data_IF_315387111708
#
_entry.id   IF_315387111708
#
_cell.length_a   1.000
_cell.length_b   1.000
_cell.length_c   1.000
_cell.angle_alpha   90.00
_cell.angle_beta   90.00
_cell.angle_gamma   90.00
#
_symmetry.space_group_name_H-M   'P 1'
#
loop_
_entity.id
_entity.type
_entity.pdbx_description
1 polymer ?
#
# COMPACT_ATOMS: atom_id res chain seq x y z
N UNK A 1 -22.43 -6.87 -1.48
CA UNK A 1 -21.15 -7.19 -2.81
C UNK A 1 -20.84 -5.94 -2.83
N UNK A 2 -19.98 -5.80 -3.32
CA UNK A 2 -19.39 -4.64 -4.03
C UNK A 2 -18.01 -4.08 -3.62
N UNK A 3 -17.70 -2.63 -3.84
CA UNK A 3 -16.37 -2.23 -3.19
C UNK A 3 -16.38 -1.79 -1.81
N UNK A 4 -15.58 -2.50 -0.41
CA UNK A 4 -16.25 -2.72 0.52
C UNK A 4 -14.53 -2.06 1.31
N UNK A 5 -14.61 -1.81 2.67
CA UNK A 5 -13.28 -1.59 3.53
C UNK A 5 -12.86 -3.36 3.26
N UNK A 6 -11.31 -3.24 3.33
CA UNK A 6 -10.97 -4.46 4.01
C UNK A 6 -11.08 -5.12 5.24
N UNK A 7 -10.79 -6.21 5.47
CA UNK A 7 -11.36 -6.99 6.34
C UNK A 7 -9.68 -6.38 8.02
N UNK A 8 -8.81 -5.86 7.37
CA UNK A 8 -7.74 -5.40 8.16
C UNK A 8 -7.87 -4.01 8.43
N UNK A 9 -8.26 -3.56 7.28
CA UNK A 9 -8.83 -1.74 7.58
C UNK A 9 -10.26 -1.64 8.86
N UNK A 10 -10.83 -2.30 8.40
CA UNK A 10 -11.92 -2.66 9.49
C UNK A 10 -11.45 -2.46 11.16
N UNK A 11 -10.53 -3.74 11.19
CA UNK A 11 -10.09 -3.96 12.55
C UNK A 11 -9.15 -3.05 13.36
N UNK A 12 -7.92 -2.39 12.06
CA UNK A 12 -7.81 -1.56 12.84
C UNK A 12 -8.07 0.01 13.01
N UNK A 13 -9.24 0.94 12.03
CA UNK A 13 -10.15 1.34 12.43
C UNK A 13 -11.43 1.26 13.59
N UNK A 14 -11.51 -0.09 13.86
CA UNK A 14 -12.78 -0.46 14.68
C UNK A 14 -12.14 -0.81 16.24
N UNK A 15 -10.72 -0.86 16.19
CA UNK A 15 -10.23 -1.37 17.14
C UNK A 15 -8.86 -0.53 17.78
N UNK A 16 -8.34 -0.08 17.54
CA UNK A 16 -6.93 0.88 17.71
C UNK A 16 -6.63 2.37 16.74
N UNK A 17 -7.62 2.81 16.43
CA UNK A 17 -7.56 3.82 15.13
C UNK A 17 -6.61 4.86 15.94
N UNK A 18 -5.61 5.57 15.49
CA UNK A 18 -5.03 6.64 15.79
C UNK A 18 -5.54 7.93 16.43
N UNK A 19 -6.65 8.82 15.77
CA UNK A 19 -7.25 9.56 15.70
C UNK A 19 -8.84 9.39 15.33
N UNK A 20 -9.57 8.52 16.49
CA UNK A 20 -10.87 8.03 15.93
C UNK A 20 -12.10 9.52 16.37
N UNK A 21 -11.51 10.65 16.79
CA UNK A 21 -12.46 11.84 16.53
C UNK A 21 -12.33 12.59 15.60
N UNK A 22 -10.84 12.54 14.95
CA UNK A 22 -10.41 13.75 14.45
C UNK A 22 -10.58 13.26 12.44
N UNK A 23 -10.95 14.47 11.78
CA UNK A 23 -11.38 14.06 10.34
C UNK A 23 -10.13 14.16 9.82
N UNK A 24 -8.55 14.23 9.83
CA UNK A 24 -7.37 13.88 9.88
C UNK A 24 -6.85 12.92 9.14
N UNK A 25 -7.49 12.86 7.68
CA UNK A 25 -6.73 11.66 6.94
C UNK A 25 -5.74 11.03 6.57
N UNK A 26 -4.53 11.97 6.78
CA UNK A 26 -3.42 11.56 6.86
C UNK A 26 -2.64 10.99 7.92
N UNK A 27 -3.15 11.19 9.09
CA UNK A 27 -2.95 9.79 9.92
C UNK A 27 -3.53 8.56 9.95
N UNK A 28 -3.98 8.12 8.69
CA UNK A 28 -4.29 6.65 8.63
C UNK A 28 -4.00 6.26 7.33
N UNK A 29 -3.08 7.14 6.98
CA UNK A 29 -1.66 6.59 5.34
C UNK A 29 -0.75 5.57 6.20
N UNK A 30 -0.36 5.85 7.66
CA UNK A 30 0.69 4.72 7.75
C UNK A 30 -0.42 3.23 8.52
N UNK A 31 -1.71 3.69 9.00
CA UNK A 31 -2.54 2.54 9.23
C UNK A 31 -3.00 1.32 7.84
N UNK A 32 -3.19 2.06 6.71
CA UNK A 32 -2.99 1.25 5.06
C UNK A 32 -2.16 0.37 5.69
N UNK A 33 -1.02 0.69 5.91
CA UNK A 33 0.37 0.22 5.58
C UNK A 33 0.07 -1.28 6.68
N UNK A 34 -0.73 -0.76 7.66
CA UNK A 34 -1.05 -2.33 8.28
C UNK A 34 -2.16 -3.29 7.78
N UNK A 35 -3.07 -2.54 7.08
CA UNK A 35 -4.13 -2.95 6.71
C UNK A 35 -3.42 -4.03 4.85
N UNK A 36 -3.05 -3.43 4.31
CA UNK A 36 -2.10 -3.38 3.11
C UNK A 36 -3.13 -3.09 2.17
N UNK A 37 -3.72 -2.00 2.25
CA UNK A 37 -4.38 -0.73 1.47
C UNK A 37 -5.87 -0.92 2.06
N UNK A 38 -7.02 -0.32 1.62
CA UNK A 38 -8.51 0.44 2.05
C UNK A 38 -9.54 -0.36 1.93
N UNK A 39 -9.57 -0.27 0.65
CA UNK A 39 -10.92 -1.26 -0.24
C UNK A 39 -10.49 -2.47 -0.86
N UNK A 40 -11.07 -3.13 -0.90
CA UNK A 40 -11.42 -4.62 -1.80
C UNK A 40 -12.41 -4.37 -2.82
N UNK A 41 -12.51 -4.49 -4.04
CA UNK A 41 -13.47 -4.42 -5.37
C UNK A 41 -14.31 -6.13 -4.73
N UNK A 42 -15.01 -5.90 -5.74
CA UNK A 42 -16.10 -7.43 -5.23
C UNK A 42 -16.25 -7.98 -4.17
N UNK A 43 -16.19 -7.58 -3.09
CA UNK A 43 -16.01 -8.55 -2.15
C UNK A 43 -16.99 -8.57 -1.59
N UNK A 44 -17.27 -9.81 -1.09
CA UNK A 44 -18.51 -10.50 0.39
C UNK A 44 -17.82 -10.53 1.94
N UNK A 45 -18.62 -9.99 2.57
CA UNK A 45 -18.17 -9.85 4.03
C UNK A 45 -19.56 -10.55 4.81
N UNK A 46 -18.82 -11.69 5.56
CA UNK A 46 -19.82 -12.05 6.41
C UNK A 46 -19.38 -11.81 7.90
N UNK A 47 -20.23 -11.16 8.75
CA UNK A 47 -19.67 -10.88 10.33
C UNK A 47 -20.75 -11.32 11.18
N UNK A 48 -20.26 -11.59 12.09
CA UNK A 48 -20.90 -12.44 13.05
C UNK A 48 -20.34 -11.35 14.72
N UNK A 49 -21.28 -11.20 14.99
CA UNK A 49 -21.36 -11.07 16.62
C UNK A 49 -22.09 -11.82 17.63
N UNK A 50 -21.31 -11.49 19.18
CA UNK A 50 -22.10 -12.17 20.41
C UNK A 50 -23.11 -10.94 20.40
N UNK A 51 -24.16 -11.88 21.18
CA UNK A 51 -25.30 -10.74 21.84
C UNK A 51 -25.37 -9.61 22.66
N UNK A 52 -23.78 -9.74 23.50
CA UNK A 52 -23.12 -8.25 23.95
C UNK A 52 -22.52 -7.68 23.51
N UNK A 53 -22.27 -7.72 21.74
CA UNK A 53 -21.10 -7.50 20.98
C UNK A 53 -20.19 -7.17 21.83
N UNK A 54 -19.41 -8.50 22.85
CA UNK A 54 -18.04 -7.92 22.90
C UNK A 54 -16.84 -8.52 22.28
N UNK A 55 -17.50 -9.82 21.41
CA UNK A 55 -16.90 -10.06 20.04
C UNK A 55 -17.11 -9.99 18.48
N UNK A 56 -16.81 -9.75 17.98
CA UNK A 56 -17.10 -9.64 16.24
C UNK A 56 -15.76 -9.95 16.01
N UNK A 57 -16.19 -11.03 15.14
CA UNK A 57 -15.98 -12.02 13.58
C UNK A 57 -16.63 -11.43 12.73
N UNK A 58 -15.03 -11.34 11.51
CA UNK A 58 -15.82 -11.38 10.10
C UNK A 58 -14.68 -11.63 9.68
N UNK A 59 -15.15 -12.56 8.24
CA UNK A 59 -15.02 -13.10 7.06
C UNK A 59 -15.04 -12.13 5.87
N UNK A 60 -13.84 -12.14 5.13
CA UNK A 60 -14.39 -11.38 3.80
C UNK A 60 -13.22 -12.47 2.87
N UNK A 61 -14.49 -12.57 1.58
CA UNK A 61 -13.59 -12.98 0.12
C UNK A 61 -13.89 -12.04 -0.73
N UNK A 62 -12.73 -11.72 -2.17
CA UNK A 62 -12.74 -10.37 -3.41
C UNK A 62 -12.40 -11.64 -4.23
N UNK A 63 -13.77 -11.98 -4.88
CA UNK A 63 -13.80 -12.55 -6.69
C UNK A 63 -13.10 -11.26 -7.64
N UNK A 64 -11.65 -11.96 -7.61
CA UNK A 64 -10.91 -11.24 -8.65
C UNK A 64 -11.52 -11.06 -10.30
N UNK A 65 -11.52 -10.47 -10.82
CA UNK A 65 -12.59 -10.02 -12.09
C UNK A 65 -11.87 -10.92 -13.63
N UNK A 66 -10.42 -10.89 -13.37
CA UNK A 66 -9.89 -11.43 -14.24
C UNK A 66 -8.55 -12.51 -13.93
N UNK A 67 -8.40 -13.92 -14.10
CA UNK A 67 -7.91 -14.54 -13.57
C UNK A 67 -6.96 -15.53 -13.97
N UNK A 68 -6.56 -14.85 -15.35
CA UNK A 68 -5.76 -15.66 -16.05
C UNK A 68 -4.74 -14.40 -16.20
N UNK A 69 -3.40 -15.64 -16.20
CA UNK A 69 -2.00 -14.67 -16.41
C UNK A 69 -1.44 -14.29 -17.19
N UNK A 70 -1.88 -15.14 -18.41
CA UNK A 70 -1.47 -14.88 -20.09
C UNK A 70 -2.40 -13.94 -20.26
N UNK A 71 -3.67 -13.04 -19.76
CA UNK A 71 -4.47 -11.80 -20.00
C UNK A 71 -3.61 -10.86 -19.40
N UNK A 72 -2.94 -10.84 -18.14
CA UNK A 72 -2.12 -9.87 -17.66
C UNK A 72 -1.34 -9.96 -18.78
N UNK A 73 -0.20 -10.48 -19.06
CA UNK A 73 0.91 -10.82 -19.62
C UNK A 73 0.17 -10.07 -21.39
N UNK A 74 -0.65 -10.30 -21.64
CA UNK A 74 -1.51 -9.98 -22.94
C UNK A 74 -1.65 -8.63 -22.79
N UNK A 75 -1.67 -7.86 -21.73
CA UNK A 75 -2.15 -6.56 -21.58
C UNK A 75 -1.31 -5.39 -21.19
N UNK A 76 -0.10 -5.72 -20.68
CA UNK A 76 1.30 -5.48 -20.64
C UNK A 76 2.38 -5.54 -21.48
N UNK A 77 1.76 -6.49 -22.86
CA UNK A 77 2.35 -6.01 -23.95
C UNK A 77 2.23 -4.89 -24.45
N UNK A 78 1.22 -4.39 -24.60
CA UNK A 78 0.70 -3.17 -25.46
C UNK A 78 0.94 -1.66 -25.00
N UNK A 79 1.20 -1.76 -23.98
CA UNK A 79 1.91 -1.07 -23.02
C UNK A 79 3.06 -1.05 -23.12
N UNK A 80 3.78 -1.47 -22.84
CA UNK A 80 5.34 -2.21 -22.98
C UNK A 80 5.72 -1.77 -24.50
N UNK A 81 4.88 -1.86 -25.28
CA UNK A 81 4.95 -1.73 -27.12
C UNK A 81 5.03 0.14 -26.92
N UNK A 82 3.90 0.32 -26.44
CA UNK A 82 3.86 2.33 -26.74
C UNK A 82 4.97 2.81 -25.67
N UNK A 83 5.59 2.20 -24.71
CA UNK A 83 6.98 2.93 -23.81
C UNK A 83 7.97 2.98 -25.02
N UNK A 84 8.26 1.82 -25.66
CA UNK A 84 9.30 1.55 -26.56
C UNK A 84 9.25 1.91 -28.43
N UNK A 85 8.45 2.98 -27.88
CA UNK A 85 7.90 3.25 -29.68
C UNK A 85 7.29 2.37 -30.57
N UNK A 86 6.57 1.42 -29.96
CA UNK A 86 5.39 1.12 -31.01
C UNK A 86 5.98 -0.56 -31.30
N UNK A 87 7.21 -0.95 -30.82
CA UNK A 87 8.06 -2.01 -31.66
C UNK A 87 7.56 -3.19 -31.02
N UNK A 88 6.62 -3.51 -29.91
CA UNK A 88 6.22 -4.86 -29.66
C UNK A 88 4.43 -4.54 -29.86
N UNK A 89 4.18 -4.87 -30.88
CA UNK A 89 3.07 -5.04 -31.41
C UNK A 89 2.45 -6.64 -31.03
N UNK A 90 1.24 -6.80 -30.57
CA UNK A 90 0.43 -7.99 -29.89
C UNK A 90 0.40 -9.05 -31.46
N UNK A 91 1.16 -9.80 -31.18
CA UNK A 91 1.35 -11.34 -31.94
C UNK A 91 3.64 -11.31 -32.49
N UNK A 92 4.50 -11.06 -31.81
CA UNK A 92 5.69 -11.52 -31.82
C UNK A 92 5.99 -12.17 -30.53
N UNK A 93 6.49 -13.19 -31.66
CA UNK A 93 6.63 -14.35 -30.76
C UNK A 93 8.20 -13.71 -30.16
N UNK A 94 7.91 -13.66 -28.67
CA UNK A 94 9.18 -13.13 -27.62
C UNK A 94 10.34 -14.09 -27.60
N UNK A 95 9.86 -15.67 -28.24
CA UNK A 95 11.20 -16.18 -28.55
C UNK A 95 12.38 -16.20 -29.71
N UNK A 96 11.74 -14.83 -30.33
CA UNK A 96 12.61 -14.48 -31.39
C UNK A 96 13.39 -13.03 -31.40
N UNK A 97 14.51 -13.17 -31.34
CA UNK A 97 15.29 -11.79 -30.59
C UNK A 97 14.87 -10.34 -31.15
N UNK A 98 14.33 -10.01 -29.97
CA UNK A 98 13.98 -8.41 -30.40
C UNK A 98 14.63 -7.31 -30.61
N UNK A 99 14.83 -6.54 -31.43
CA UNK A 99 15.60 -5.30 -31.29
C UNK A 99 14.73 -3.93 -31.06
N UNK A 100 14.91 -3.58 -29.80
CA UNK A 100 14.63 -2.58 -29.17
C UNK A 100 15.60 -1.33 -29.31
N UNK A 101 14.98 -0.59 -29.40
CA UNK A 101 15.79 0.83 -28.89
C UNK A 101 16.31 0.63 -27.77
N UNK A 102 17.63 1.04 -27.49
CA UNK A 102 18.16 1.35 -26.33
C UNK A 102 19.25 2.51 -26.48
N UNK A 103 18.49 4.02 -25.20
CA UNK A 103 19.07 5.20 -25.10
C UNK A 103 18.78 5.84 -25.66
N UNK A 104 19.35 7.53 -25.46
CA UNK A 104 18.98 8.57 -26.20
C UNK A 104 20.07 8.97 -27.67
N UNK A 105 18.86 8.51 -28.72
CA UNK A 105 19.25 8.65 -30.21
C UNK A 105 19.01 7.09 -30.70
N UNK A 106 18.18 6.39 -30.07
CA UNK A 106 17.74 5.71 -30.84
C UNK A 106 18.60 3.74 -31.31
N UNK A 107 19.81 3.83 -30.84
CA UNK A 107 20.66 2.87 -31.34
C UNK A 107 19.89 1.45 -30.92
N UNK A 108 19.47 0.59 -32.16
CA UNK A 108 18.92 -1.28 -31.78
C UNK A 108 19.52 -1.75 -31.58
N UNK A 109 20.10 -2.14 -30.73
CA UNK A 109 19.99 -3.46 -29.56
C UNK A 109 19.84 -4.65 -30.03
N UNK A 110 20.66 -5.67 -30.37
CA UNK A 110 19.16 -6.70 -30.36
C UNK A 110 19.18 -7.81 -29.03
N UNK A 111 18.25 -7.59 -28.16
CA UNK A 111 18.07 -8.20 -27.28
C UNK A 111 18.15 -9.57 -27.45
N UNK A 112 18.44 -10.43 -26.81
CA UNK A 112 18.31 -11.58 -26.74
C UNK A 112 17.45 -12.42 -25.93
N UNK A 113 17.09 -11.99 -24.60
CA UNK A 113 16.44 -11.86 -23.89
C UNK A 113 14.97 -11.20 -23.32
N UNK A 114 13.97 -12.19 -22.98
CA UNK A 114 12.67 -11.01 -22.86
C UNK A 114 12.89 -9.96 -21.36
N UNK A 115 14.09 -10.51 -20.66
CA UNK A 115 14.55 -9.92 -19.96
C UNK A 115 14.94 -8.23 -20.03
N UNK A 116 16.18 -8.80 -20.77
CA UNK A 116 16.68 -7.41 -21.47
C UNK A 116 15.47 -6.71 -22.47
N UNK A 117 14.86 -6.59 -22.94
CA UNK A 117 13.66 -6.22 -23.71
C UNK A 117 12.41 -5.21 -22.69
N UNK A 118 12.62 -5.71 -21.53
CA UNK A 118 11.66 -5.30 -20.61
C UNK A 118 12.72 -4.37 -19.81
N UNK A 119 13.75 -4.76 -19.60
CA UNK A 119 14.83 -3.89 -18.65
C UNK A 119 15.25 -2.92 -19.58
N UNK A 120 15.04 -2.86 -21.08
CA UNK A 120 15.58 -1.64 -21.59
C UNK A 120 14.16 -0.98 -22.23
N UNK A 121 12.74 -1.60 -22.24
CA UNK A 121 11.80 -0.78 -22.03
C UNK A 121 11.41 0.12 -20.66
N UNK A 122 11.93 -0.41 -19.81
CA UNK A 122 11.71 0.58 -18.64
C UNK A 122 12.95 1.50 -18.64
N UNK A 123 14.03 0.98 -19.16
CA UNK A 123 14.81 2.26 -18.88
C UNK A 123 14.36 3.28 -19.67
N UNK A 124 13.78 3.11 -21.15
CA UNK A 124 13.27 4.02 -21.78
C UNK A 124 12.37 5.21 -21.31
N UNK A 125 11.05 4.10 -20.65
CA UNK A 125 10.33 5.15 -19.88
C UNK A 125 10.69 5.75 -18.63
N UNK A 126 11.43 5.70 -18.41
CA UNK A 126 12.42 6.23 -17.49
C UNK A 126 12.88 7.79 -18.07
N UNK A 127 12.69 7.92 -19.42
CA UNK A 127 13.68 8.84 -20.21
C UNK A 127 11.95 9.45 -20.79
N UNK A 128 10.97 8.83 -20.90
CA UNK A 128 9.62 9.34 -21.37
C UNK A 128 9.09 10.51 -20.65
N UNK A 129 8.81 11.96 -21.44
CA UNK A 129 8.27 13.22 -20.98
C UNK A 129 6.79 12.68 -20.12
N UNK A 130 6.23 11.43 -20.30
CA UNK A 130 5.41 10.64 -19.26
C UNK A 130 5.85 9.84 -18.74
N UNK A 131 6.83 9.65 -17.43
CA UNK A 131 7.29 8.57 -17.07
C UNK A 131 6.42 7.86 -15.92
N UNK A 132 4.87 8.23 -16.41
CA UNK A 132 3.91 7.48 -15.71
C UNK A 132 3.42 6.55 -16.40
N UNK A 133 3.66 6.39 -18.12
CA UNK A 133 2.25 5.66 -18.78
C UNK A 133 2.21 4.31 -18.79
N UNK A 134 3.71 3.98 -18.58
CA UNK A 134 3.84 2.35 -18.60
C UNK A 134 3.24 1.89 -17.00
N UNK A 135 3.15 2.89 -15.59
CA UNK A 135 3.26 2.82 -14.58
C UNK A 135 1.21 2.89 -14.66
N UNK A 136 1.03 3.37 -14.98
CA UNK A 136 -0.86 3.60 -15.29
C UNK A 136 -1.27 2.87 -15.76
N UNK A 137 -0.72 2.23 -16.93
CA UNK A 137 -1.38 1.17 -18.04
C UNK A 137 -1.29 -0.20 -17.27
N UNK A 138 -0.38 -0.54 -16.47
CA UNK A 138 -0.11 -1.97 -15.48
C UNK A 138 -0.68 -1.67 -14.41
N UNK A 139 -1.34 -0.71 -13.72
CA UNK A 139 -1.75 -0.16 -12.63
C UNK A 139 -3.75 -0.22 -12.92
N UNK A 140 -3.72 0.47 -14.02
CA UNK A 140 -4.93 0.06 -14.35
C UNK A 140 -5.66 -1.17 -14.40
N UNK A 141 -4.98 -2.19 -15.06
CA UNK A 141 -5.59 -3.82 -15.92
C UNK A 141 -5.23 -4.49 -14.38
N UNK A 142 -3.99 -4.20 -13.74
CA UNK A 142 -4.07 -4.90 -12.50
C UNK A 142 -5.04 -4.77 -11.28
N UNK A 143 -5.60 -3.87 -11.07
CA UNK A 143 -6.18 -3.86 -10.11
C UNK A 143 -7.62 -4.51 -9.33
N UNK A 144 -8.28 -4.68 -10.51
CA UNK A 144 -9.51 -5.22 -10.84
C UNK A 144 -9.46 -7.16 -10.53
N UNK A 145 -8.04 -7.29 -10.90
CA UNK A 145 -7.57 -8.90 -10.97
C UNK A 145 -7.15 -9.35 -9.55
N UNK A 146 -7.14 -8.51 -8.81
CA UNK A 146 -6.57 -9.02 -7.56
C UNK A 146 -7.52 -10.13 -6.38
N UNK A 147 -7.62 -11.46 -6.14
CA UNK A 147 -8.52 -11.67 -5.22
C UNK A 147 -7.85 -11.48 -3.77
N UNK A 148 -8.88 -11.29 -2.81
CA UNK A 148 -8.73 -11.81 -1.49
C UNK A 148 -9.34 -12.47 -0.45
N UNK A 149 -8.95 -12.89 0.54
CA UNK A 149 -9.48 -13.78 1.40
C UNK A 149 -8.91 -13.18 2.96
N UNK A 150 -9.67 -12.96 3.55
CA UNK A 150 -8.89 -12.74 5.15
C UNK A 150 -10.34 -12.91 5.92
N UNK A 151 -9.97 -12.13 7.03
CA UNK A 151 -10.72 -12.01 8.71
C UNK A 151 -9.90 -11.55 9.69
N UNK A 152 -10.75 -11.38 10.63
CA UNK A 152 -10.42 -10.71 12.05
C UNK A 152 -11.44 -11.21 13.01
N UNK A 153 -10.75 -10.92 14.33
CA UNK A 153 -11.73 -10.91 15.46
C UNK A 153 -11.54 -9.93 16.06
N UNK A 154 -12.51 -9.58 16.64
CA UNK A 154 -11.92 -8.09 17.94
C UNK A 154 -13.21 -8.40 19.24
N UNK A 155 -12.25 -7.70 20.08
CA UNK A 155 -13.07 -8.13 21.47
C UNK A 155 -12.81 -6.19 22.37
N UNK A 156 -14.45 -6.26 22.73
CA UNK A 156 -14.51 -4.90 23.25
C UNK A 156 -14.86 -5.01 24.45
N UNK A 157 -14.55 -4.40 25.60
CA UNK A 157 -15.23 -4.35 26.99
C UNK A 157 -14.54 -3.48 27.93
N UNK A 158 -14.76 -2.43 28.58
CA UNK A 158 -14.87 -2.07 29.81
C UNK A 158 -13.52 -0.86 29.40
N UNK A 159 -13.87 0.00 28.05
CA UNK A 159 -12.90 0.65 27.48
C UNK A 159 -11.50 0.06 27.23
N UNK A 160 -11.47 -1.59 26.87
CA UNK A 160 -10.67 -2.18 26.08
C UNK A 160 -11.07 -2.68 25.43
N UNK A 161 -10.40 -2.44 23.97
CA UNK A 161 -10.21 -2.91 22.88
C UNK A 161 -8.65 -4.06 21.99
N UNK A 162 -9.73 -4.99 21.77
CA UNK A 162 -8.27 -6.12 20.94
C UNK A 162 -8.93 -6.28 19.45
N UNK A 163 -7.68 -6.05 18.60
CA UNK A 163 -8.12 -7.05 17.14
C UNK A 163 -7.34 -7.81 16.49
N UNK A 164 -7.01 -8.72 16.06
CA UNK A 164 -6.23 -9.43 14.90
C UNK A 164 -7.44 -9.27 14.52
N UNK A 165 -5.77 -9.76 12.76
CA UNK A 165 -6.65 -9.89 11.72
C UNK A 165 -5.50 -10.54 10.68
N UNK A 166 -6.02 -11.01 9.74
CA UNK A 166 -5.12 -11.81 8.64
C UNK A 166 -6.08 -11.79 6.92
N UNK A 167 -5.14 -11.65 6.33
CA UNK A 167 -5.49 -11.32 4.55
C UNK A 167 -4.52 -12.00 3.89
N UNK A 168 -4.64 -12.43 2.80
CA UNK A 168 -4.54 -12.64 1.68
C UNK A 168 -4.65 -12.31 0.56
N UNK A 169 -3.82 -11.80 -0.24
CA UNK A 169 -3.94 -10.91 -1.61
C UNK A 169 -3.40 -12.01 -2.66
N UNK A 170 -3.86 -12.04 -3.82
CA UNK A 170 -3.41 -12.87 -4.60
C UNK A 170 -3.28 -12.01 -6.14
N UNK A 171 -1.70 -11.30 -6.04
CA UNK A 171 -1.74 -10.37 -7.42
C UNK A 171 -2.19 -10.89 -9.24
N UNK A 172 -2.78 -9.61 -9.78
CA UNK A 172 -2.32 -10.50 -11.28
C UNK A 172 -1.65 -11.35 -12.03
N UNK A 173 -0.28 -11.30 -11.17
CA UNK A 173 0.26 -12.30 -12.01
C UNK A 173 0.85 -13.39 -10.45
N UNK A 174 0.06 -13.83 -10.36
CA UNK A 174 -0.09 -15.07 -9.69
C UNK A 174 1.14 -14.96 -8.06
N UNK A 175 1.69 -13.55 -7.95
CA UNK A 175 2.25 -13.81 -6.30
C UNK A 175 1.11 -13.81 -4.96
N UNK A 176 1.66 -13.95 -4.01
CA UNK A 176 0.84 -13.53 -3.08
C UNK A 176 1.19 -12.35 -2.10
N UNK A 177 0.79 -11.39 -1.60
CA UNK A 177 0.62 -10.74 -0.62
C UNK A 177 -0.31 -11.26 0.90
N UNK A 178 0.68 -11.86 1.82
CA UNK A 178 0.47 -12.10 3.21
C UNK A 178 0.20 -10.62 3.94
N UNK A 179 -0.81 -10.34 4.73
CA UNK A 179 -0.94 -9.54 5.27
C UNK A 179 -1.37 -9.30 7.05
N UNK A 180 -0.97 -9.53 8.14
CA UNK A 180 -1.74 -9.46 9.45
C UNK A 180 -1.32 -8.24 10.28
N UNK A 181 -2.43 -8.21 10.99
CA UNK A 181 -2.63 -6.93 12.18
C UNK A 181 -3.17 -7.41 13.28
N UNK A 182 -2.43 -6.70 14.49
CA UNK A 182 -2.69 -7.21 15.64
C UNK A 182 -2.14 -5.40 16.22
N UNK A 183 -3.14 -5.78 17.46
CA UNK A 183 -3.32 -4.19 18.10
C UNK A 183 -4.70 -3.84 18.85
N UNK A 184 -4.77 -3.07 19.86
CA UNK A 184 -5.50 -2.58 20.63
C UNK A 184 -5.70 -1.30 21.13
N UNK A 185 -6.92 -0.59 21.65
CA UNK A 185 -6.60 0.24 22.53
C UNK A 185 -7.12 0.39 23.82
N UNK A 186 -7.30 1.43 25.09
CA UNK A 186 -7.40 1.30 26.26
C UNK A 186 -8.10 2.75 26.61
N UNK A 187 -9.29 3.35 26.79
CA UNK A 187 -9.94 3.98 26.97
C UNK A 187 -10.68 4.63 28.64
N UNK A 188 -9.63 5.15 29.28
CA UNK A 188 -10.07 5.46 30.26
C UNK A 188 -10.08 7.43 31.11
N UNK A 189 -11.29 7.31 31.49
CA UNK A 189 -11.37 8.89 31.34
C UNK A 189 -11.01 9.72 30.11
N UNK A 190 -10.32 11.17 30.09
CA UNK A 190 -10.17 11.77 29.30
C UNK A 190 -9.12 11.30 28.45
N UNK A 191 -8.92 9.45 28.58
CA UNK A 191 -7.42 9.52 28.04
C UNK A 191 -7.72 8.27 27.26
N UNK A 192 -7.25 8.20 26.24
CA UNK A 192 -7.24 7.08 24.66
C UNK A 192 -5.60 6.29 24.62
N UNK A 193 -5.56 5.59 24.96
CA UNK A 193 -4.62 4.42 24.41
C UNK A 193 -4.31 4.06 23.65
N UNK A 194 -3.43 3.67 22.52
CA UNK A 194 -3.23 2.49 21.34
C UNK A 194 -2.18 2.10 21.11
N UNK A 195 -1.81 1.04 20.75
CA UNK A 195 -1.15 0.06 19.96
C UNK A 195 -1.41 -1.15 18.93
N UNK A 196 -0.61 -1.07 18.10
CA UNK A 196 -0.56 -1.76 17.01
C UNK A 196 1.10 -2.35 16.23
N UNK A 197 0.47 -3.61 15.90
CA UNK A 197 1.57 -4.14 14.89
C UNK A 197 1.11 -4.39 13.28
N UNK A 198 1.55 -4.65 12.08
CA UNK A 198 1.27 -4.92 11.07
C UNK A 198 2.56 -5.54 10.33
N UNK A 199 2.40 -6.60 9.36
CA UNK A 199 3.40 -7.43 8.66
C UNK A 199 2.54 -7.58 7.58
N UNK A 200 3.33 -7.11 6.94
CA UNK A 200 2.84 -7.70 5.09
C UNK A 200 4.30 -8.12 4.30
N UNK A 201 4.10 -9.39 3.84
CA UNK A 201 5.18 -10.31 3.94
C UNK A 201 4.71 -10.78 1.88
N UNK A 202 5.18 -10.11 1.20
CA UNK A 202 5.37 -10.46 -0.41
C UNK A 202 5.90 -12.12 -0.82
N UNK A 203 5.55 -12.92 -1.26
CA UNK A 203 5.95 -14.15 -1.66
C UNK A 203 5.69 -13.75 -3.84
N UNK A 204 6.58 -13.80 -4.18
CA UNK A 204 6.69 -13.81 -5.81
C UNK A 204 6.51 -15.44 -6.22
N UNK A 205 5.69 -15.13 -7.17
CA UNK A 205 5.72 -16.45 -8.03
C UNK A 205 7.08 -16.58 -8.52
N UNK A 206 7.64 -17.66 -9.13
CA UNK A 206 8.58 -17.73 -9.94
C UNK A 206 9.62 -16.89 -10.87
N UNK A 207 10.50 -16.23 -10.89
CA UNK A 207 10.83 -15.00 -11.92
C UNK A 207 11.22 -16.02 -13.04
N UNK A 208 10.59 -17.13 -13.83
CA UNK A 208 11.20 -18.14 -14.44
C UNK A 208 11.57 -17.56 -15.85
N UNK A 209 12.71 -17.67 -16.86
CA UNK A 209 13.03 -16.73 -17.37
C UNK A 209 12.23 -16.76 -18.86
N UNK A 210 10.87 -17.93 -19.02
CA UNK A 210 10.00 -17.22 -19.94
C UNK A 210 9.01 -16.29 -19.92
N UNK A 211 8.77 -15.52 -21.02
CA UNK A 211 8.53 -14.09 -21.25
C UNK A 211 7.16 -13.81 -20.30
N UNK A 212 6.40 -14.54 -20.03
CA UNK A 212 5.12 -14.68 -19.64
C UNK A 212 5.21 -14.83 -18.22
N UNK A 213 6.03 -15.38 -16.99
CA UNK A 213 6.39 -15.66 -15.84
C UNK A 213 6.97 -14.19 -15.50
N UNK A 214 8.12 -13.62 -16.36
CA UNK A 214 8.78 -11.97 -16.14
C UNK A 214 8.03 -11.18 -15.98
N UNK A 215 7.15 -10.63 -17.03
CA UNK A 215 6.00 -9.58 -17.03
C UNK A 215 4.96 -9.94 -15.86
N UNK A 216 4.72 -11.06 -15.60
CA UNK A 216 4.10 -11.21 -14.72
C UNK A 216 4.45 -10.98 -12.86
N UNK A 217 5.32 -11.20 -12.95
CA UNK A 217 6.29 -10.90 -11.87
C UNK A 217 6.07 -9.18 -11.47
N UNK A 218 6.79 -8.40 -12.91
CA UNK A 218 6.48 -7.11 -12.70
C UNK A 218 5.63 -6.25 -12.94
N UNK A 219 4.52 -6.66 -13.50
CA UNK A 219 2.96 -6.23 -12.69
C UNK A 219 2.78 -6.71 -11.35
N UNK A 220 2.80 -7.20 -10.51
CA UNK A 220 2.91 -7.60 -9.07
C UNK A 220 3.49 -6.79 -8.79
N UNK A 221 4.90 -6.63 -8.77
CA UNK A 221 6.00 -5.54 -8.48
C UNK A 221 5.41 -4.33 -8.39
N UNK A 222 4.91 -3.88 -9.76
CA UNK A 222 4.48 -2.37 -9.46
C UNK A 222 3.05 -1.92 -8.98
N UNK A 223 2.18 -3.11 -8.74
CA UNK A 223 0.95 -3.06 -7.90
C UNK A 223 1.57 -2.89 -6.80
N UNK A 224 2.29 -3.99 -5.89
CA UNK A 224 2.72 -3.70 -4.92
C UNK A 224 3.58 -2.31 -4.48
N UNK A 225 4.17 -1.54 -5.28
CA UNK A 225 4.93 -0.92 -4.82
C UNK A 225 3.99 0.50 -4.57
N UNK A 226 2.97 0.32 -5.71
CA UNK A 226 1.71 1.35 -5.32
C UNK A 226 1.11 1.04 -3.98
N UNK A 227 1.41 0.19 -3.66
CA UNK A 227 0.29 -0.09 -2.43
C UNK A 227 1.12 0.04 -1.86
N UNK A 228 2.09 0.05 -1.48
CA UNK A 228 3.34 0.42 -0.33
C UNK A 228 3.72 1.71 -0.38
N UNK A 229 3.90 2.50 -1.41
CA UNK A 229 4.33 3.84 -1.73
C UNK A 229 3.17 4.56 -1.16
N UNK A 230 1.50 4.22 -1.38
CA UNK A 230 0.48 5.12 -0.93
C UNK A 230 0.41 5.01 0.39
N UNK A 231 1.23 4.48 1.50
CA UNK A 231 0.71 3.36 2.85
C UNK A 231 1.65 4.30 3.59
N UNK A 232 2.89 4.97 3.44
CA UNK A 232 3.35 6.08 4.50
C UNK A 232 3.43 7.47 3.59
N UNK A 233 2.74 8.47 4.23
CA UNK A 233 2.46 9.75 3.80
C UNK A 233 4.07 10.18 3.31
N UNK A 234 3.57 10.55 1.61
CA UNK A 234 4.58 10.58 1.07
C UNK A 234 5.19 9.76 0.24
N UNK A 235 5.59 8.22 0.84
CA UNK A 235 5.67 7.01 0.04
C UNK A 235 7.18 6.94 -0.41
N UNK A 236 7.55 5.47 0.79
CA UNK A 236 8.65 4.85 0.69
C UNK A 236 8.61 3.72 -0.05
N UNK A 237 9.25 3.83 -1.32
CA UNK A 237 9.22 3.37 -2.42
C UNK A 237 9.48 1.67 -1.87
N UNK A 238 8.84 0.38 -2.48
CA UNK A 238 9.28 -1.02 -2.11
C UNK A 238 10.34 -1.58 -3.12
N UNK A 239 10.35 -0.99 -4.08
CA UNK A 239 11.26 -1.09 -5.48
C UNK A 239 10.37 -1.45 -6.56
N UNK A 240 10.99 -1.88 -7.62
CA UNK A 240 10.25 -2.13 -8.91
C UNK A 240 10.51 -3.72 -9.73
N UNK A 241 12.69 -3.58 -9.22
CA UNK A 241 12.74 -4.92 -9.89
C UNK A 241 13.39 -6.10 -8.67
N UNK A 242 13.75 -7.34 -9.26
CA UNK A 242 14.31 -8.24 -8.46
C UNK A 242 15.00 -8.08 -7.32
N UNK A 243 15.65 -6.97 -6.97
CA UNK A 243 16.09 -6.31 -5.50
C UNK A 243 15.07 -5.75 -4.69
N UNK A 244 14.24 -5.51 -4.94
CA UNK A 244 12.60 -4.88 -4.84
C UNK A 244 12.78 -5.81 -3.31
N UNK A 245 12.52 -4.90 -1.89
CA UNK A 245 11.73 -5.21 -0.98
C UNK A 245 10.71 -6.69 -0.75
N UNK A 246 10.43 -7.35 0.18
CA UNK A 246 9.73 -8.33 0.17
C UNK A 246 8.75 -8.31 1.55
N UNK A 247 9.41 -7.79 2.48
CA UNK A 247 8.56 -7.63 3.60
C UNK A 247 8.76 -5.82 4.03
N UNK A 248 7.13 -5.81 4.61
CA UNK A 248 7.31 -4.52 5.50
C UNK A 248 6.57 -4.69 7.26
N UNK A 249 7.20 -4.62 7.99
CA UNK A 249 6.77 -4.44 9.42
C UNK A 249 6.61 -2.97 9.82
N UNK A 250 5.04 -3.10 10.44
CA UNK A 250 4.83 -1.50 11.10
C UNK A 250 4.66 -1.54 12.52
N UNK A 251 5.30 -0.71 13.78
CA UNK A 251 4.57 -0.52 14.92
C UNK A 251 3.78 0.50 14.75
N UNK A 252 2.71 0.74 15.85
CA UNK A 252 2.30 2.09 16.34
C UNK A 252 2.03 2.36 17.92
N UNK A 253 2.03 3.89 17.93
CA UNK A 253 1.82 3.73 19.70
C UNK A 253 1.32 5.20 19.48
N UNK A 254 0.39 5.59 20.23
CA UNK A 254 -0.36 6.76 20.80
C UNK A 254 -1.05 6.94 21.60
N UNK A 255 -1.74 8.27 21.83
CA UNK A 255 -2.28 8.50 22.71
C UNK A 255 -3.33 9.48 21.91
N UNK A 256 -4.79 9.99 22.76
CA UNK A 256 -5.39 10.95 22.63
C UNK A 256 -6.07 11.28 24.16
N UNK A 257 -6.04 12.98 24.26
CA UNK A 257 -6.49 13.42 25.32
C UNK A 257 -7.68 14.57 25.65
N UNK A 258 -8.99 14.28 25.77
CA UNK A 258 -10.03 15.30 25.64
C UNK A 258 -10.14 16.19 26.80
N UNK A 259 -8.95 17.04 26.24
CA UNK A 259 -8.54 18.56 27.72
C UNK A 259 -10.13 19.51 28.15
N UNK A 260 -10.89 19.39 26.75
CA UNK A 260 -11.96 20.22 27.48
C UNK A 260 -13.38 19.05 26.53
N UNK A 261 -14.83 19.77 26.53
CA UNK A 261 -15.96 18.67 25.99
C UNK A 261 -15.66 19.01 24.85
N UNK A 262 -14.87 20.60 24.39
CA UNK A 262 -14.56 20.97 22.88
C UNK A 262 -13.42 20.14 22.17
N UNK A 263 -12.17 20.29 22.84
CA UNK A 263 -10.79 20.14 22.59
C UNK A 263 -10.40 19.04 22.99
N UNK A 264 -9.75 18.10 21.48
CA UNK A 264 -9.21 17.00 21.81
C UNK A 264 -8.07 17.19 21.32
N UNK A 265 -6.58 16.61 21.88
CA UNK A 265 -5.44 16.57 21.35
C UNK A 265 -5.27 14.94 21.30
N UNK A 266 -4.06 14.66 20.20
CA UNK A 266 -3.13 13.27 20.19
C UNK A 266 -2.07 13.20 19.09
N UNK A 267 -1.58 12.60 20.15
CA UNK A 267 -0.17 12.38 19.18
C UNK A 267 -0.19 10.68 19.06
N UNK A 268 1.18 10.64 17.75
CA UNK A 268 1.07 8.98 17.42
C UNK A 268 2.57 9.04 16.77
N UNK A 269 3.12 7.66 16.93
CA UNK A 269 4.14 7.47 16.42
C UNK A 269 4.06 6.06 15.65
N UNK A 270 4.74 5.85 14.42
CA UNK A 270 4.61 5.20 13.38
C UNK A 270 6.23 4.72 12.96
N UNK A 271 6.48 3.26 13.28
CA UNK A 271 7.58 2.70 12.56
C UNK A 271 7.19 2.07 11.66
N UNK A 272 8.18 2.30 10.47
CA UNK A 272 7.80 1.53 9.42
C UNK A 272 9.23 0.77 9.40
N UNK A 273 9.55 -0.82 9.33
CA UNK A 273 10.59 -1.36 9.15
C UNK A 273 10.17 -2.15 7.30
N UNK A 274 11.27 -2.07 6.51
CA UNK A 274 11.24 -2.73 5.13
C UNK A 274 12.46 -3.55 5.11
N UNK A 275 12.47 -4.73 4.68
CA UNK A 275 13.69 -5.83 4.19
C UNK A 275 13.62 -6.68 3.46
N UNK A 276 14.76 -7.92 2.94
CA UNK A 276 14.39 -8.55 1.98
C UNK A 276 14.58 -8.09 0.71
N UNK A 277 14.95 -6.88 0.54
CA UNK A 277 15.94 -6.52 -0.47
C UNK A 277 17.18 -7.31 -1.26
N UNK A 278 17.20 -7.73 -1.73
CA UNK A 278 18.76 -8.95 -2.32
C UNK A 278 19.73 -8.35 -2.11
N UNK A 279 20.24 -6.67 -2.27
CA UNK A 279 21.27 -5.77 -2.49
C UNK A 279 21.22 -4.38 -1.62
N UNK A 280 20.03 -4.40 -0.59
CA UNK A 280 19.85 -3.70 0.72
C UNK A 280 19.00 -2.34 -0.12
N UNK A 281 19.21 -2.13 -1.33
CA UNK A 281 18.66 -0.75 -1.86
C UNK A 281 17.65 -0.46 -1.37
N UNK A 282 16.47 -1.53 -0.90
CA UNK A 282 15.03 -1.17 -0.74
C UNK A 282 15.22 -1.10 0.78
N UNK A 283 16.03 -2.00 1.69
CA UNK A 283 16.13 -1.84 2.69
C UNK A 283 16.27 -0.83 4.12
N UNK A 284 15.44 -0.83 4.94
CA UNK A 284 15.40 0.59 5.96
C UNK A 284 14.06 0.31 6.59
N UNK A 285 13.88 1.81 7.10
CA UNK A 285 12.93 2.83 7.67
C UNK A 285 12.46 3.35 7.74
N UNK A 286 11.17 3.40 7.91
CA UNK A 286 10.91 5.12 8.01
C UNK A 286 9.47 5.11 9.31
N UNK A 287 10.34 6.67 9.91
CA UNK A 287 9.59 7.15 11.04
C UNK A 287 8.36 8.25 10.66
N UNK A 288 7.26 8.17 11.28
CA UNK A 288 6.28 9.22 11.02
C UNK A 288 6.10 9.63 12.49
N UNK A 289 5.64 10.91 12.90
CA UNK A 289 5.23 11.25 14.16
C UNK A 289 4.12 12.41 13.44
N UNK A 290 3.15 12.86 14.56
CA UNK A 290 1.70 13.32 14.00
C UNK A 290 1.50 14.19 15.41
N UNK A 291 1.09 14.84 15.74
CA UNK A 291 0.68 15.68 16.70
C UNK A 291 -0.68 16.22 16.29
N UNK A 292 -1.96 16.30 16.40
CA UNK A 292 -3.10 16.64 16.31
C UNK A 292 -3.74 17.52 17.54
N UNK A 293 -4.77 18.38 16.95
CA UNK A 293 -6.08 19.00 17.89
C UNK A 293 -7.07 19.32 16.85
N UNK A 294 -8.19 18.72 17.71
CA UNK A 294 -9.63 19.11 17.16
C UNK A 294 -10.32 19.50 18.22
N UNK A 295 -11.08 20.33 17.79
CA UNK A 295 -11.83 21.59 18.53
C UNK A 295 -13.30 21.40 17.72
N UNK A 296 -14.31 21.03 18.63
CA UNK A 296 -15.62 21.18 18.31
C UNK A 296 -16.52 22.59 18.56
N UNK A 297 -16.68 23.02 17.65
CA UNK A 297 -17.25 24.03 17.84
C UNK A 297 -19.00 23.69 17.84
N UNK A 298 -18.93 22.71 17.53
CA UNK A 298 -20.71 21.94 17.49
C UNK A 298 -20.66 20.44 17.46
N UNK A 299 -22.05 20.12 17.78
CA UNK A 299 -22.28 18.45 16.94
C UNK A 299 -22.11 18.43 15.62
N UNK A 300 -21.91 19.31 14.85
CA UNK A 300 -21.59 19.38 13.49
C UNK A 300 -20.44 20.24 12.84
N UNK A 301 -19.52 20.87 13.74
CA UNK A 301 -18.73 21.94 13.32
C UNK A 301 -17.46 21.27 14.34
N UNK A 302 -16.50 21.06 13.98
CA UNK A 302 -14.94 21.01 14.12
C UNK A 302 -14.05 21.84 13.19
N UNK A 303 -12.89 22.36 14.10
CA UNK A 303 -11.41 22.70 13.10
C UNK A 303 -10.67 21.78 13.65
N UNK A 304 -9.80 21.60 12.58
CA UNK A 304 -8.52 20.64 13.48
C UNK A 304 -7.44 21.05 13.03
N UNK A 305 -5.94 20.96 13.34
CA UNK A 305 -5.03 21.57 13.12
C UNK A 305 -3.64 20.09 13.21
N UNK A 306 -2.79 19.55 12.68
CA UNK A 306 -1.86 18.88 12.75
C UNK A 306 -0.66 19.18 11.89
N UNK A 307 0.10 18.89 12.90
CA UNK A 307 1.90 18.66 12.17
C UNK A 307 2.73 17.44 12.25
N UNK A 308 2.95 16.82 11.15
CA UNK A 308 3.60 15.37 10.83
C UNK A 308 5.06 15.62 10.56
N UNK A 309 6.18 14.67 10.91
CA UNK A 309 7.10 14.50 10.28
C UNK A 309 7.30 13.35 10.22
N UNK A 310 7.89 12.88 9.19
CA UNK A 310 8.77 11.87 8.37
C UNK A 310 10.03 11.81 8.09
N UNK A 311 10.77 10.49 8.57
CA UNK A 311 12.60 10.34 8.07
C UNK A 311 12.64 9.14 7.54
N UNK A 312 12.46 9.09 6.87
CA UNK A 312 13.32 7.72 5.74
C UNK A 312 14.95 7.45 6.09
N UNK A 313 15.01 6.28 6.39
CA UNK A 313 16.79 5.97 6.53
C UNK A 313 16.57 4.25 6.08
N UNK A 314 18.12 4.23 5.62
CA UNK A 314 18.54 3.10 4.71
C UNK A 314 18.66 3.23 3.62
N UNK A 315 19.34 1.94 3.01
CA UNK A 315 19.60 1.80 1.66
C UNK A 315 19.01 2.77 0.67
N UNK A 316 19.96 3.18 -0.33
CA UNK A 316 20.14 4.18 -1.30
C UNK A 316 18.75 4.18 -1.70
N UNK A 317 18.22 3.56 -2.33
CA UNK A 317 16.25 3.35 -3.30
C UNK A 317 15.60 4.11 -2.29
N UNK A 318 15.31 4.66 -1.34
CA UNK A 318 14.79 4.98 0.07
C UNK A 318 14.67 6.38 0.00
N UNK A 319 13.23 7.01 -0.48
CA UNK A 319 13.69 8.68 -0.50
C UNK A 319 11.95 8.69 -0.39
N UNK A 320 11.65 9.59 0.32
CA UNK A 320 10.35 10.44 -0.20
C UNK A 320 10.01 11.10 -1.04
N UNK A 321 10.72 11.56 -2.10
CA UNK A 321 10.63 11.97 -2.98
C UNK A 321 11.88 12.08 -4.26
N UNK A 322 11.30 11.13 -5.32
CA UNK A 322 12.17 11.03 -6.25
C UNK A 322 13.21 12.04 -7.27
N UNK A 323 12.41 13.19 -7.21
CA UNK A 323 13.18 14.25 -7.77
C UNK A 323 13.78 15.06 -6.87
N UNK A 324 13.84 15.21 -5.90
CA UNK A 324 14.51 15.85 -4.80
C UNK A 324 14.98 14.91 -3.94
N UNK A 325 15.30 13.69 -3.91
CA UNK A 325 15.86 12.24 -2.98
C UNK A 325 15.38 12.63 -1.39
N UNK A 326 14.30 13.69 -1.04
CA UNK A 326 14.27 13.88 0.32
C UNK A 326 13.82 12.70 1.03
N UNK A 327 14.96 12.96 2.19
CA UNK A 327 14.77 11.73 2.93
C UNK A 327 14.10 12.24 4.40
N UNK A 328 13.78 13.26 4.62
CA UNK A 328 12.82 13.92 5.62
C UNK A 328 11.20 15.26 4.67
N UNK A 329 10.12 15.04 5.81
CA UNK A 329 9.23 16.20 5.60
C UNK A 329 8.54 16.17 6.61
N UNK A 330 8.28 17.08 6.65
CA UNK A 330 7.16 18.36 7.58
C UNK A 330 6.12 18.27 7.12
N UNK A 331 5.03 18.32 7.57
CA UNK A 331 3.54 18.51 7.14
C UNK A 331 2.73 19.48 8.06
N UNK A 332 2.22 20.33 7.75
CA UNK A 332 1.19 21.20 8.80
C UNK A 332 0.02 21.19 7.70
N UNK A 333 -1.34 21.08 8.50
CA UNK A 333 -2.93 20.93 8.18
C UNK A 333 -3.23 21.04 8.76
N UNK A 334 -4.23 22.00 8.33
CA UNK A 334 -5.46 23.03 9.22
C UNK A 334 -6.82 23.18 8.35
N UNK A 335 -7.81 22.57 8.91
CA UNK A 335 -8.98 22.13 8.20
C UNK A 335 -10.41 22.91 9.22
N UNK A 336 -11.62 22.48 8.31
CA UNK A 336 -12.82 22.86 8.76
C UNK A 336 -13.62 21.80 8.24
N UNK A 337 -14.20 21.12 9.13
CA UNK A 337 -15.65 20.14 8.96
C UNK A 337 -16.86 20.59 9.58
N UNK A 338 -17.91 20.54 8.62
CA UNK A 338 -18.84 20.95 8.81
C UNK A 338 -19.73 19.29 8.19
N UNK A 339 -20.94 19.06 9.19
CA UNK A 339 -21.59 18.07 8.67
C UNK A 339 -23.38 18.50 8.38
N UNK A 340 -23.88 18.34 7.61
CA UNK A 340 -25.36 18.82 6.85
C UNK A 340 -25.78 17.82 7.53
#
# INVERSE_FOLDING_TARGET
MGRQWNVLFDVVTSTYASFPYSPYMDAYKPELGMAAGARTNNALKYTLATPDRKWVGTLQYSFGEKNNTSSVANMALPALGAATGGQLTGGSNLNQGIVAPVGPGGSLVQVNTVKGVIDGAVANAANDPNPNALKNAVEDVGMGAMKTFGGFLRYSANGLSLGAGAMRTTLPGGSDLDAYTLGGSYRTGPWYFNAGYGLNKYKAVGTGTTSGSYINYLVDRQILNKMWSGQTNGGFSGGYFENAATKRQMIKLGFGYQATKQLNLGAHFFRAKQSGSSDGTYNGNANFMVLAADYAFSKRTDAYAAIDYTKVSGGKGLNLDVASQARSRTGITIGLRHRF
#
